data_IF_822639831904
#
_entry.id   IF_822639831904
#
_cell.length_a   1.000
_cell.length_b   1.000
_cell.length_c   1.000
_cell.angle_alpha   90.00
_cell.angle_beta   90.00
_cell.angle_gamma   90.00
#
_symmetry.space_group_name_H-M   'P 1'
#
loop_
_entity.id
_entity.type
_entity.pdbx_description
1 polymer ?
#
# COMPACT_ATOMS: atom_id res chain seq x y z
N UNK A 1 -26.83 -36.65 -29.33
CA UNK A 1 -27.72 -35.53 -28.83
C UNK A 1 -27.07 -35.70 -27.36
N UNK A 2 -26.74 -34.52 -26.56
CA UNK A 2 -26.49 -33.25 -26.68
C UNK A 2 -25.10 -32.91 -26.07
N UNK A 3 -24.70 -31.38 -26.82
CA UNK A 3 -23.56 -31.03 -26.07
C UNK A 3 -22.73 -30.25 -24.41
N UNK A 4 -22.03 -29.87 -24.30
CA UNK A 4 -21.06 -29.67 -23.14
C UNK A 4 -20.94 -28.35 -22.87
N UNK A 5 -21.54 -28.24 -21.45
CA UNK A 5 -21.45 -26.89 -20.32
C UNK A 5 -20.24 -26.87 -20.13
N UNK A 6 -19.40 -25.59 -21.11
CA UNK A 6 -18.66 -25.18 -20.20
C UNK A 6 -18.95 -23.83 -19.69
N UNK A 7 -18.01 -23.39 -19.02
CA UNK A 7 -17.56 -22.22 -17.81
C UNK A 7 -16.67 -21.73 -17.90
N UNK A 8 -16.91 -20.47 -18.53
CA UNK A 8 -16.16 -19.37 -17.60
C UNK A 8 -14.42 -18.96 -18.35
N UNK A 9 -14.49 -18.66 -19.34
CA UNK A 9 -13.07 -17.62 -19.35
C UNK A 9 -12.93 -16.60 -18.20
N UNK A 10 -12.21 -17.07 -16.91
CA UNK A 10 -12.70 -16.12 -15.71
C UNK A 10 -10.74 -15.01 -17.01
N UNK A 11 -11.05 -13.95 -17.40
CA UNK A 11 -10.22 -12.69 -17.83
C UNK A 11 -9.26 -13.02 -16.76
N UNK A 12 -8.11 -12.45 -18.05
CA UNK A 12 -6.45 -12.66 -17.65
C UNK A 12 -6.50 -11.15 -16.65
N UNK A 13 -6.71 -11.17 -15.43
CA UNK A 13 -5.89 -9.98 -14.83
C UNK A 13 -4.45 -10.10 -15.36
N UNK A 14 -3.46 -9.14 -15.27
CA UNK A 14 -1.88 -9.48 -15.35
C UNK A 14 -1.46 -9.88 -13.80
N UNK A 15 -1.10 -11.00 -14.12
CA UNK A 15 -0.53 -11.66 -12.45
C UNK A 15 0.21 -10.97 -11.39
N UNK A 16 -0.09 -10.11 -10.96
CA UNK A 16 1.21 -9.13 -9.83
C UNK A 16 1.80 -10.36 -9.48
N UNK A 17 3.46 -10.44 -9.30
CA UNK A 17 4.20 -11.19 -8.48
C UNK A 17 3.14 -11.54 -7.12
N UNK A 18 2.75 -12.87 -7.31
CA UNK A 18 2.22 -13.03 -5.77
C UNK A 18 3.60 -13.13 -4.86
N UNK A 19 2.67 -12.49 -3.83
CA UNK A 19 3.38 -12.00 -2.70
C UNK A 19 3.98 -13.16 -1.69
N UNK A 20 5.38 -13.26 -1.70
CA UNK A 20 5.52 -14.55 -0.66
C UNK A 20 4.60 -15.08 0.64
N UNK A 21 5.14 -15.89 0.54
CA UNK A 21 4.50 -16.86 1.77
C UNK A 21 4.85 -16.13 2.96
N UNK A 22 3.38 -15.30 3.20
CA UNK A 22 3.11 -14.59 4.80
C UNK A 22 3.99 -15.43 5.65
N UNK A 23 4.95 -15.02 6.62
CA UNK A 23 5.22 -16.15 7.56
C UNK A 23 3.94 -15.61 8.78
N UNK A 24 3.84 -16.39 9.67
CA UNK A 24 2.93 -17.00 10.31
C UNK A 24 2.57 -15.54 11.15
N UNK A 25 1.23 -15.50 11.86
CA UNK A 25 1.02 -14.03 12.69
C UNK A 25 2.01 -14.37 13.37
N UNK A 26 2.49 -13.02 13.90
CA UNK A 26 3.69 -13.44 15.31
C UNK A 26 2.72 -13.42 16.46
N UNK A 27 2.86 -14.62 16.79
CA UNK A 27 2.63 -14.87 18.19
C UNK A 27 2.86 -14.20 19.94
N UNK A 28 4.01 -13.70 19.64
CA UNK A 28 4.81 -12.76 20.87
C UNK A 28 5.26 -11.34 20.04
N UNK A 29 4.85 -10.69 21.32
CA UNK A 29 5.70 -9.13 21.17
C UNK A 29 6.74 -9.36 20.77
N UNK A 30 8.05 -10.04 21.06
CA UNK A 30 9.19 -10.54 20.63
C UNK A 30 9.31 -11.05 19.35
N UNK A 31 8.35 -11.62 18.93
CA UNK A 31 8.00 -12.25 17.34
C UNK A 31 7.95 -11.12 16.26
N UNK A 32 7.02 -10.07 16.85
CA UNK A 32 6.41 -9.08 16.37
C UNK A 32 7.83 -7.95 16.36
N UNK A 33 8.58 -7.79 17.59
CA UNK A 33 9.52 -6.92 17.07
C UNK A 33 10.58 -7.42 15.78
N UNK A 34 10.74 -8.49 15.66
CA UNK A 34 11.71 -9.27 14.93
C UNK A 34 11.11 -9.11 13.43
N UNK A 35 9.56 -9.67 13.50
CA UNK A 35 9.23 -9.20 11.90
C UNK A 35 9.28 -7.47 11.77
N UNK A 36 9.19 -6.55 12.04
CA UNK A 36 9.25 -5.15 12.31
C UNK A 36 10.43 -4.86 11.71
N UNK A 37 11.92 -5.66 12.46
CA UNK A 37 13.15 -5.39 12.23
C UNK A 37 13.43 -5.88 10.56
N UNK A 38 12.86 -6.91 10.32
CA UNK A 38 12.82 -7.87 8.90
C UNK A 38 12.42 -6.38 7.95
N UNK A 39 11.28 -5.75 8.22
CA UNK A 39 10.63 -5.03 7.18
C UNK A 39 11.80 -3.28 7.38
N UNK A 40 12.99 -3.68 8.22
CA UNK A 40 13.47 -2.04 8.10
C UNK A 40 13.40 -1.44 8.89
N UNK A 41 12.55 -1.42 10.17
CA UNK A 41 12.01 -0.35 11.21
C UNK A 41 13.63 -1.25 11.98
N UNK A 42 14.10 0.24 12.50
CA UNK A 42 15.18 0.01 14.40
C UNK A 42 14.53 -0.83 15.01
N UNK A 43 15.55 -1.12 16.27
CA UNK A 43 15.49 -1.35 17.26
C UNK A 43 14.51 -0.97 18.16
N UNK A 44 14.59 0.67 18.26
CA UNK A 44 14.24 1.33 19.00
C UNK A 44 12.93 1.52 18.29
N UNK A 45 12.22 1.39 17.21
CA UNK A 45 10.72 1.88 16.44
C UNK A 45 10.29 0.31 16.97
N UNK A 46 11.01 -0.61 16.32
CA UNK A 46 10.56 -2.02 16.95
C UNK A 46 9.79 -2.25 18.19
N UNK A 47 10.33 -1.85 18.80
CA UNK A 47 10.34 -2.05 19.75
C UNK A 47 8.62 -1.12 20.63
N UNK A 48 9.14 0.26 19.89
CA UNK A 48 8.03 1.11 20.24
C UNK A 48 6.67 0.94 19.87
N UNK A 49 6.75 0.23 18.59
CA UNK A 49 5.40 -0.26 18.09
C UNK A 49 4.83 -1.54 18.47
N UNK A 50 6.11 -2.48 18.86
CA UNK A 50 5.38 -3.67 19.68
C UNK A 50 4.69 -3.63 21.02
N UNK A 51 5.30 -2.30 21.59
CA UNK A 51 4.48 -1.91 23.21
C UNK A 51 3.39 -0.95 23.14
N UNK A 52 4.04 0.40 21.63
CA UNK A 52 2.46 1.44 22.01
C UNK A 52 1.50 1.26 20.85
N UNK A 53 2.20 0.38 20.07
CA UNK A 53 1.29 0.31 18.62
C UNK A 53 2.24 1.36 17.82
N UNK A 54 1.79 1.68 16.44
CA UNK A 54 2.50 3.03 15.42
C UNK A 54 2.58 4.12 16.09
N UNK A 55 1.60 4.11 16.83
CA UNK A 55 1.06 6.42 17.64
C UNK A 55 2.72 6.04 18.53
N UNK A 56 3.47 4.94 19.14
CA UNK A 56 4.73 5.46 19.72
C UNK A 56 6.03 5.50 18.60
N UNK A 57 5.90 5.92 17.91
CA UNK A 57 6.68 6.34 16.65
C UNK A 57 6.30 7.94 16.99
N UNK A 58 7.36 8.48 17.53
CA UNK A 58 8.17 9.88 17.54
C UNK A 58 8.45 10.27 16.00
N UNK A 59 7.07 10.73 15.71
CA UNK A 59 8.06 10.80 13.90
C UNK A 59 8.10 11.99 13.97
N UNK A 60 9.67 12.42 14.34
CA UNK A 60 10.30 13.70 14.38
C UNK A 60 8.86 14.33 12.85
N UNK A 61 8.37 15.46 13.29
CA UNK A 61 7.78 15.80 11.71
C UNK A 61 7.91 15.74 10.61
N UNK A 62 7.93 14.77 9.75
CA UNK A 62 8.12 14.91 8.31
C UNK A 62 7.63 16.06 7.89
N UNK A 63 7.75 16.85 7.86
CA UNK A 63 7.50 18.01 6.72
C UNK A 63 7.53 17.05 5.59
N UNK A 64 6.04 16.47 5.60
CA UNK A 64 5.72 15.33 4.59
C UNK A 64 6.39 16.61 3.43
N UNK A 65 7.02 16.25 2.50
CA UNK A 65 7.39 16.69 0.81
C UNK A 65 5.97 16.30 0.26
N UNK A 66 4.97 17.11 0.22
CA UNK A 66 3.42 17.01 -0.34
C UNK A 66 3.67 17.94 -2.04
N UNK A 67 4.98 18.10 -2.22
CA UNK A 67 5.22 18.83 -3.78
C UNK A 67 4.88 17.51 -4.75
N UNK A 68 5.33 17.02 -4.74
CA UNK A 68 4.62 15.89 -5.91
C UNK A 68 3.16 15.69 -5.71
N UNK A 69 2.38 15.26 -4.73
CA UNK A 69 1.05 15.48 -4.47
C UNK A 69 0.49 16.56 -4.87
N UNK A 70 0.91 17.79 -4.75
CA UNK A 70 0.28 19.06 -5.23
C UNK A 70 0.44 19.18 -6.62
N UNK A 71 1.88 19.23 -7.04
CA UNK A 71 1.95 19.04 -8.74
C UNK A 71 1.31 17.77 -9.38
N UNK A 72 0.54 16.91 -9.17
CA UNK A 72 0.02 16.03 -9.75
C UNK A 72 -0.89 16.40 -9.47
N UNK A 73 -2.14 17.46 -8.10
CA UNK A 73 -3.32 17.55 -7.99
C UNK A 73 -3.55 19.23 -8.78
N UNK A 74 -2.93 19.92 -9.29
CA UNK A 74 -2.42 20.80 -10.05
C UNK A 74 -2.64 20.58 -11.78
N UNK A 75 -1.70 19.62 -12.28
CA UNK A 75 -1.73 19.02 -13.59
C UNK A 75 -3.45 18.38 -13.87
N UNK A 76 -3.69 17.78 -13.10
CA UNK A 76 -5.68 17.25 -13.11
C UNK A 76 -5.90 18.70 -13.28
N UNK A 77 -6.26 19.12 -12.09
CA UNK A 77 -7.43 20.60 -12.37
C UNK A 77 -6.84 21.07 -13.58
N UNK A 78 -5.77 21.03 -14.64
CA UNK A 78 -6.10 22.11 -15.32
C UNK A 78 -6.51 20.91 -16.94
N UNK A 79 -6.12 19.53 -16.70
CA UNK A 79 -6.29 18.92 -17.32
C UNK A 79 -8.44 19.13 -17.44
N UNK A 80 -9.05 18.93 -16.65
CA UNK A 80 -10.67 19.17 -16.41
C UNK A 80 -11.03 20.26 -16.76
N UNK A 81 -10.32 21.62 -16.74
CA UNK A 81 -10.70 22.75 -17.32
C UNK A 81 -10.56 22.39 -18.57
N UNK A 82 -9.26 21.98 -19.44
CA UNK A 82 -9.12 21.77 -20.65
C UNK A 82 -10.28 21.60 -21.36
N UNK A 83 -10.62 20.29 -20.84
CA UNK A 83 -12.12 19.64 -21.25
C UNK A 83 -13.03 20.20 -21.52
N UNK A 84 -13.53 20.46 -20.18
CA UNK A 84 -14.72 21.54 -19.91
C UNK A 84 -14.33 22.73 -21.09
N UNK A 85 -13.20 23.65 -21.30
CA UNK A 85 -13.77 24.39 -22.43
C UNK A 85 -13.57 23.64 -24.06
N UNK A 86 -13.39 22.93 -23.94
CA UNK A 86 -13.29 21.62 -25.48
C UNK A 86 -14.62 21.33 -25.44
N UNK A 87 -15.24 21.16 -24.22
CA UNK A 87 -17.16 20.96 -24.92
C UNK A 87 -17.97 22.19 -24.67
N UNK A 88 -17.94 23.16 -24.28
CA UNK A 88 -18.60 24.40 -24.75
C UNK A 88 -18.13 24.84 -25.99
#
# INVERSE_FOLDING_TARGET
>A
MSDPTQPGDSSAAPLLPEPPPTKSKPRTSRDFERALRELGFSKTESRAIASHGFKGLQVEDPVEDLSELAALVERNSKLFERIERSLS
#
